data_IF_515615678214
#
_entry.id   IF_515615678214
#
_cell.length_a   1.000
_cell.length_b   1.000
_cell.length_c   1.000
_cell.angle_alpha   90.00
_cell.angle_beta   90.00
_cell.angle_gamma   90.00
#
_symmetry.space_group_name_H-M   'P 1'
#
loop_
_entity.id
_entity.type
_entity.pdbx_description
1 polymer ?
#
# COMPACT_ATOMS: atom_id res chain seq x y z
N UNK A 1 -7.38 0.50 24.94
CA UNK A 1 -6.52 1.61 25.09
C UNK A 1 -6.83 2.30 23.78
N UNK A 2 -6.95 3.70 23.65
CA UNK A 2 -7.22 4.81 22.84
C UNK A 2 -5.76 4.18 21.38
N UNK A 3 -6.33 3.84 20.66
CA UNK A 3 -5.18 3.91 19.53
C UNK A 3 -4.56 5.53 18.97
N UNK A 4 -3.47 5.64 19.10
CA UNK A 4 -2.64 7.02 18.75
C UNK A 4 -2.32 6.79 17.27
N UNK A 5 -2.61 7.89 16.73
CA UNK A 5 -1.67 7.85 15.00
C UNK A 5 -1.61 9.52 15.04
N UNK A 6 -0.10 9.14 14.15
CA UNK A 6 0.69 10.36 13.83
C UNK A 6 -0.19 11.50 13.15
N UNK A 7 0.19 12.51 12.80
CA UNK A 7 -0.10 13.46 11.67
C UNK A 7 -0.05 12.27 10.19
N UNK A 8 -0.66 12.66 9.19
CA UNK A 8 -0.94 11.77 8.67
C UNK A 8 0.07 12.17 6.81
N UNK A 9 0.70 11.26 6.47
CA UNK A 9 1.33 11.19 5.30
C UNK A 9 0.38 11.18 4.05
N UNK A 10 0.15 12.20 2.97
CA UNK A 10 -0.98 12.13 2.16
C UNK A 10 -0.99 12.24 0.88
N UNK A 11 -1.65 11.11 0.11
CA UNK A 11 -1.56 11.29 -1.39
C UNK A 11 -2.86 11.82 -1.95
N UNK A 12 -2.95 12.17 -2.98
CA UNK A 12 -4.38 12.63 -3.97
C UNK A 12 -3.68 12.42 -4.90
N UNK A 13 -5.05 11.39 -6.09
CA UNK A 13 -4.50 11.22 -7.62
C UNK A 13 -5.68 10.99 -7.84
N UNK A 14 -5.83 11.93 -8.69
CA UNK A 14 -6.96 11.55 -9.98
C UNK A 14 -7.08 10.03 -10.87
N UNK A 15 -7.43 8.85 -11.07
CA UNK A 15 -7.27 7.91 -11.82
C UNK A 15 -8.46 7.81 -13.09
N UNK A 16 -7.72 7.75 -14.20
CA UNK A 16 -8.84 7.59 -15.21
C UNK A 16 -9.65 6.36 -15.34
N UNK A 17 -10.51 5.86 -14.62
CA UNK A 17 -11.37 4.47 -14.40
C UNK A 17 -12.32 4.73 -13.40
N UNK A 18 -13.43 3.42 -13.69
CA UNK A 18 -14.23 3.93 -12.80
C UNK A 18 -13.74 3.14 -11.15
N UNK A 19 -14.57 3.45 -10.49
CA UNK A 19 -14.14 3.82 -8.77
C UNK A 19 -14.29 2.06 -8.09
N UNK A 20 -15.11 1.43 -8.65
CA UNK A 20 -15.53 0.03 -8.58
C UNK A 20 -14.09 -0.95 -9.29
N UNK A 21 -13.44 -0.16 -10.78
CA UNK A 21 -12.13 -1.08 -10.94
C UNK A 21 -11.09 -0.06 -10.04
N UNK A 22 -11.01 0.92 -9.61
CA UNK A 22 -9.92 1.67 -8.71
C UNK A 22 -10.32 0.13 -7.66
N UNK A 23 -11.35 -0.03 -6.82
CA UNK A 23 -11.60 -0.83 -5.50
C UNK A 23 -10.68 -2.17 -5.97
N UNK A 24 -10.88 -2.62 -7.11
CA UNK A 24 -10.48 -4.30 -7.05
C UNK A 24 -9.35 -4.22 -7.39
N UNK A 25 -8.57 -2.55 -8.28
CA UNK A 25 -7.10 -2.97 -7.95
C UNK A 25 -6.15 -2.69 -6.84
N UNK A 26 -6.83 -2.72 -5.42
CA UNK A 26 -6.69 -2.25 -3.80
C UNK A 26 -7.08 -3.87 -3.16
N UNK A 27 -8.00 -4.40 -4.00
CA UNK A 27 -8.63 -5.79 -3.10
C UNK A 27 -8.36 -7.13 -4.18
N UNK A 28 -7.74 -7.30 -5.40
CA UNK A 28 -7.56 -8.36 -5.65
C UNK A 28 -6.03 -8.46 -6.07
N UNK A 29 -6.07 -10.00 -6.12
CA UNK A 29 -4.61 -10.27 -6.12
C UNK A 29 -3.86 -10.05 -7.70
N UNK A 30 -4.43 -10.53 -8.64
CA UNK A 30 -4.69 -10.36 -10.26
C UNK A 30 -4.10 -8.87 -10.51
N UNK A 31 -4.81 -7.84 -9.65
CA UNK A 31 -4.66 -6.50 -9.59
C UNK A 31 -3.36 -5.98 -9.08
N UNK A 32 -3.31 -6.60 -7.96
CA UNK A 32 -2.33 -5.80 -7.06
C UNK A 32 -0.52 -6.02 -7.08
N UNK A 33 -0.25 -7.37 -7.48
CA UNK A 33 0.29 -8.22 -8.26
C UNK A 33 1.30 -6.93 -9.46
N UNK A 34 0.34 -6.48 -10.37
CA UNK A 34 1.10 -5.79 -11.68
C UNK A 34 1.22 -4.01 -11.20
N UNK A 35 0.57 -3.28 -9.99
CA UNK A 35 1.18 -2.09 -9.64
C UNK A 35 1.80 -1.74 -8.50
N UNK A 36 0.88 -2.86 -7.49
CA UNK A 36 1.64 -1.99 -5.85
C UNK A 36 2.78 -2.64 -5.63
N UNK A 37 3.85 -1.88 -6.23
CA UNK A 37 5.01 -2.22 -5.96
C UNK A 37 6.04 -0.62 -6.22
N UNK A 38 7.25 -0.94 -5.91
CA UNK A 38 8.07 0.32 -6.02
C UNK A 38 8.23 0.31 -7.98
N UNK A 39 8.78 1.08 -8.74
CA UNK A 39 9.29 0.76 -9.88
C UNK A 39 10.97 0.08 -9.66
N UNK A 40 11.07 -1.10 -10.24
CA UNK A 40 12.29 -1.69 -10.49
C UNK A 40 12.15 -3.02 -9.81
N UNK A 41 10.74 -2.88 -9.17
CA UNK A 41 10.53 -4.14 -7.56
C UNK A 41 9.31 -5.10 -8.89
N UNK A 42 9.83 -6.39 -8.33
CA UNK A 42 8.35 -7.25 -8.93
C UNK A 42 8.36 -7.95 -7.82
N UNK A 43 7.05 -8.45 -7.93
CA UNK A 43 6.50 -9.13 -6.73
C UNK A 43 6.22 -10.49 -7.45
N UNK A 44 6.97 -11.34 -5.78
CA UNK A 44 7.62 -12.65 -6.45
C UNK A 44 6.38 -13.70 -5.40
N UNK A 45 5.65 -12.86 -4.87
CA UNK A 45 4.93 -13.57 -4.13
C UNK A 45 3.38 -11.82 -3.79
N UNK A 46 2.13 -12.73 -3.66
CA UNK A 46 0.82 -12.10 -3.72
C UNK A 46 -0.75 -12.66 -3.10
N UNK A 47 -0.62 -13.16 -1.71
CA UNK A 47 -1.31 -13.62 -1.09
C UNK A 47 -2.75 -12.88 -0.75
N UNK A 48 -4.04 -12.90 -1.21
CA UNK A 48 -5.15 -12.32 -0.95
C UNK A 48 -6.23 -12.65 -0.62
N UNK A 49 -6.80 -12.01 1.50
CA UNK A 49 -8.23 -12.65 1.25
C UNK A 49 -8.28 -11.43 1.61
N UNK A 50 -9.22 -10.93 0.78
CA UNK A 50 -9.61 -9.52 0.85
C UNK A 50 -11.19 -9.12 1.47
N UNK A 51 -11.20 -9.21 2.77
CA UNK A 51 -12.31 -9.29 3.76
C UNK A 51 -11.85 -8.62 5.19
N UNK A 52 -12.46 -8.32 5.80
CA UNK A 52 -12.43 -7.44 6.68
C UNK A 52 -11.84 -8.72 7.84
N UNK A 53 -10.64 -8.19 7.98
CA UNK A 53 -9.94 -9.44 9.22
C UNK A 53 -9.52 -10.02 8.63
N UNK A 54 -9.03 -10.08 7.22
CA UNK A 54 -8.21 -10.72 6.06
C UNK A 54 -6.94 -10.09 5.79
N UNK A 55 -6.28 -11.00 5.13
CA UNK A 55 -4.34 -10.26 4.65
C UNK A 55 -4.41 -10.13 3.40
N UNK A 56 -3.25 -9.25 3.14
CA UNK A 56 -2.26 -9.74 1.84
C UNK A 56 -1.07 -9.31 2.20
N UNK A 57 -0.69 -10.55 2.12
CA UNK A 57 1.17 -11.01 2.28
C UNK A 57 1.48 -11.16 1.10
N UNK A 58 2.46 -10.27 0.99
CA UNK A 58 3.42 -9.86 -0.31
C UNK A 58 5.12 -10.30 -0.16
N UNK A 59 5.88 -10.51 -1.01
CA UNK A 59 7.18 -10.59 -1.01
C UNK A 59 7.48 -9.74 -2.36
N UNK A 60 8.58 -9.43 -2.39
CA UNK A 60 9.25 -8.12 -3.71
C UNK A 60 10.34 -8.13 -3.70
N UNK A 61 11.22 -8.16 -4.95
CA UNK A 61 12.69 -8.38 -5.09
C UNK A 61 13.27 -7.61 -6.08
N UNK A 62 14.11 -6.69 -6.15
CA UNK A 62 14.79 -6.13 -7.04
C UNK A 62 14.74 -6.42 -8.95
N UNK A 63 14.31 -6.49 -9.32
CA UNK A 63 14.32 -7.47 -11.13
C UNK A 63 15.24 -7.31 -10.96
N UNK A 64 16.46 -6.57 -11.21
CA UNK A 64 18.14 -6.11 -11.45
C UNK A 64 18.73 -7.28 -10.73
N UNK A 65 18.49 -7.79 -9.46
CA UNK A 65 19.17 -8.40 -8.48
C UNK A 65 18.15 -9.79 -8.34
N UNK A 66 18.30 -10.84 -9.31
CA UNK A 66 17.11 -11.75 -9.50
C UNK A 66 17.36 -13.20 -7.83
N UNK A 67 19.09 -13.19 -7.06
CA UNK A 67 18.98 -14.03 -6.30
C UNK A 67 19.27 -12.97 -4.81
N UNK A 68 18.88 -12.05 -4.68
CA UNK A 68 18.65 -11.15 -3.20
C UNK A 68 17.37 -11.95 -2.70
N UNK A 69 17.34 -11.67 -1.63
CA UNK A 69 16.14 -12.32 -0.26
C UNK A 69 14.90 -11.06 -1.06
N UNK A 70 13.87 -12.07 -1.50
CA UNK A 70 12.36 -10.76 -0.98
C UNK A 70 12.32 -10.41 0.08
N UNK A 71 11.96 -8.71 0.50
CA UNK A 71 11.91 -7.82 1.17
C UNK A 71 9.94 -8.49 1.11
N UNK A 72 9.63 -8.65 2.50
CA UNK A 72 8.16 -9.11 2.62
C UNK A 72 7.38 -8.19 3.52
N UNK A 73 5.56 -7.76 3.06
CA UNK A 73 5.06 -6.68 4.01
C UNK A 73 3.60 -7.44 4.04
N UNK A 74 3.09 -7.12 4.57
CA UNK A 74 1.64 -7.86 4.97
C UNK A 74 0.61 -6.28 5.36
N UNK A 75 -0.67 -6.39 5.00
CA UNK A 75 -1.89 -5.85 5.12
C UNK A 75 -2.65 -6.74 6.04
N UNK A 76 -2.85 -5.81 6.57
CA UNK A 76 -4.15 -6.48 7.63
C UNK A 76 -5.55 -5.61 6.97
N UNK A 77 -7.05 -6.29 6.65
CA UNK A 77 -7.91 -5.34 6.05
C UNK A 77 -8.18 -5.10 7.83
N UNK A 78 -8.63 -3.93 7.80
CA UNK A 78 -9.65 -4.19 8.88
C UNK A 78 -11.48 -2.97 8.54
N UNK A 79 -11.13 -2.47 7.28
CA UNK A 79 -12.04 -1.87 7.15
C UNK A 79 -12.28 -2.06 5.23
N UNK A 80 -13.92 -2.22 4.79
CA UNK A 80 -13.76 -2.73 3.27
C UNK A 80 -15.10 -2.44 2.94
N UNK A 81 -15.17 -1.52 2.91
CA UNK A 81 -16.80 -0.33 1.81
C UNK A 81 -16.37 -0.12 0.80
N UNK A 82 -17.02 -1.56 -0.11
CA UNK A 82 -17.09 -1.21 -1.46
C UNK A 82 -17.61 -0.19 -2.27
N UNK A 83 -17.66 0.23 -3.20
CA UNK A 83 -16.54 0.98 -4.09
C UNK A 83 -15.41 2.21 -3.26
N UNK A 84 -15.80 2.59 -1.90
CA UNK A 84 -15.98 3.60 -1.78
C UNK A 84 -14.35 4.13 -0.67
N UNK A 85 -13.86 2.90 0.53
CA UNK A 85 -13.33 3.13 1.22
C UNK A 85 -12.24 1.61 1.62
N UNK A 86 -11.17 1.83 2.06
CA UNK A 86 -9.73 0.35 2.34
C UNK A 86 -9.38 0.97 4.07
N UNK A 87 -9.45 0.24 4.92
CA UNK A 87 -8.67 0.57 5.63
C UNK A 87 -7.31 -1.01 6.14
N UNK A 88 -6.20 -0.35 6.19
CA UNK A 88 -5.83 -1.53 6.29
C UNK A 88 -4.21 -1.04 7.31
N UNK A 89 -4.15 -2.09 8.48
CA UNK A 89 -2.82 -1.47 8.96
C UNK A 89 -1.71 -2.32 7.93
N UNK A 90 -0.72 -2.16 7.83
CA UNK A 90 0.48 -2.15 7.40
C UNK A 90 1.70 -2.55 7.92
N UNK A 91 2.51 -3.53 7.64
CA UNK A 91 3.63 -4.08 8.74
C UNK A 91 4.69 -4.23 7.93
N UNK A 92 6.21 -4.48 8.08
CA UNK A 92 6.66 -5.83 7.26
C UNK A 92 6.53 -7.09 7.79
N UNK A 93 6.98 -8.13 7.46
CA UNK A 93 6.88 -9.16 7.93
C UNK A 93 8.21 -9.95 6.92
N UNK A 94 8.12 -11.39 7.92
CA UNK A 94 8.82 -12.57 7.36
C UNK A 94 7.82 -13.27 6.22
N UNK A 95 8.71 -14.23 5.20
CA UNK A 95 7.92 -15.20 4.54
C UNK A 95 7.02 -15.51 5.20
N UNK A 96 6.74 -16.29 6.71
CA UNK A 96 5.44 -16.50 7.15
C UNK A 96 4.55 -15.65 7.16
N UNK A 97 4.68 -14.60 7.51
CA UNK A 97 3.90 -13.33 7.35
C UNK A 97 3.89 -13.01 9.03
N UNK A 98 4.85 -13.30 9.90
CA UNK A 98 5.25 -12.43 10.99
C UNK A 98 5.59 -11.33 11.33
N UNK A 99 5.33 -10.39 11.93
CA UNK A 99 5.54 -9.09 12.34
C UNK A 99 7.27 -9.23 12.08
N UNK A 100 7.79 -8.37 11.20
CA UNK A 100 9.25 -7.39 11.17
C UNK A 100 9.29 -6.03 11.87
N UNK A 101 10.64 -5.62 11.63
CA UNK A 101 11.10 -4.58 11.57
C UNK A 101 11.79 -4.29 9.96
N UNK A 102 11.52 -3.06 10.09
CA UNK A 102 12.11 -2.72 8.30
C UNK A 102 13.81 -3.21 8.34
N UNK A 103 14.01 -3.84 7.37
CA UNK A 103 15.50 -4.25 7.22
C UNK A 103 16.23 -3.29 7.22
N UNK A 104 16.13 -2.00 6.56
CA UNK A 104 17.27 -1.00 6.70
C UNK A 104 16.74 0.33 7.52
N UNK A 105 15.30 0.02 7.94
CA UNK A 105 15.13 1.35 8.83
C UNK A 105 14.47 0.81 10.32
N UNK A 106 15.56 0.07 11.18
CA UNK A 106 15.15 -0.30 12.26
C UNK A 106 13.78 0.80 13.41
N UNK A 107 14.01 1.89 13.11
CA UNK A 107 13.03 2.45 14.08
C UNK A 107 11.79 2.90 12.52
N UNK A 108 11.59 2.39 11.99
CA UNK A 108 10.70 2.56 11.13
C UNK A 108 9.33 2.43 12.21
N UNK A 109 8.06 2.88 12.05
CA UNK A 109 7.42 2.23 13.33
C UNK A 109 6.70 0.86 12.57
N UNK A 110 6.61 0.05 13.57
CA UNK A 110 6.05 -1.18 13.54
C UNK A 110 4.57 -1.44 12.76
N UNK A 111 3.92 -0.72 13.33
CA UNK A 111 2.54 -0.67 12.31
C UNK A 111 2.53 1.00 11.83
N UNK A 112 1.43 1.19 10.41
CA UNK A 112 1.14 2.20 9.91
C UNK A 112 -0.21 1.98 10.02
N UNK A 113 -1.10 2.85 9.62
CA UNK A 113 -2.88 2.84 9.26
C UNK A 113 -2.61 3.37 7.82
N UNK A 114 -3.10 2.91 7.08
CA UNK A 114 -3.67 3.33 5.97
C UNK A 114 -4.80 3.22 5.36
N UNK A 115 -5.52 4.59 4.80
CA UNK A 115 -7.03 4.89 4.62
C UNK A 115 -7.02 5.43 3.18
N UNK A 116 -7.12 4.58 2.90
CA UNK A 116 -7.91 4.69 0.92
C UNK A 116 -9.24 4.86 0.84
N UNK A 117 -9.53 6.10 0.48
CA UNK A 117 -11.01 6.67 -0.16
C UNK A 117 -10.84 6.90 -1.75
N UNK A 118 -12.20 6.81 -1.86
CA UNK A 118 -12.64 6.29 -3.45
C UNK A 118 -13.58 7.26 -4.07
N UNK A 119 -13.52 8.63 -4.33
CA UNK A 119 -14.89 9.31 -4.67
C UNK A 119 -14.76 9.46 -6.49
N UNK A 120 -16.00 9.12 -6.72
CA UNK A 120 -16.21 9.56 -8.41
C UNK A 120 -16.03 10.85 -8.61
N UNK A 121 -15.55 11.10 -9.64
CA UNK A 121 -14.93 12.37 -10.57
C UNK A 121 -15.50 12.69 -11.61
N UNK A 122 -15.56 13.52 -12.70
CA UNK A 122 -15.85 13.71 -13.97
C UNK A 122 -14.65 12.51 -14.97
N UNK A 123 -15.11 11.66 -15.50
CA UNK A 123 -14.01 11.41 -16.08
C UNK A 123 -13.08 10.16 -15.76
N UNK A 124 -13.56 9.56 -14.00
CA UNK A 124 -12.90 8.92 -13.31
C UNK A 124 -13.33 8.83 -11.73
N UNK A 125 -12.32 8.24 -11.26
CA UNK A 125 -11.87 8.66 -9.50
C UNK A 125 -11.03 9.40 -9.19
N UNK A 126 -11.26 10.06 -7.90
CA UNK A 126 -10.27 10.70 -6.92
C UNK A 126 -10.06 9.61 -6.01
N UNK A 127 -8.75 9.56 -5.72
CA UNK A 127 -7.76 8.63 -4.53
C UNK A 127 -7.53 10.05 -3.65
N UNK A 128 -8.16 9.39 -2.62
CA UNK A 128 -7.60 10.02 -1.27
C UNK A 128 -7.25 9.20 -0.23
N UNK A 129 -5.56 9.00 -0.42
CA UNK A 129 -4.52 8.00 1.23
C UNK A 129 -3.86 8.96 1.91
N UNK A 130 -4.68 8.38 3.42
CA UNK A 130 -3.84 8.87 4.08
C UNK A 130 -2.79 7.93 4.49
N UNK A 131 -1.50 8.14 5.16
CA UNK A 131 -0.79 7.42 6.04
C UNK A 131 -0.20 7.70 6.77
N UNK A 132 -0.76 6.69 8.21
CA UNK A 132 -0.09 7.19 10.07
C UNK A 132 0.82 6.19 10.48
N UNK A 133 1.60 6.63 11.13
CA UNK A 133 2.21 5.73 11.71
C UNK A 133 1.08 5.52 13.38
N UNK A 134 0.79 4.12 13.84
CA UNK A 134 0.04 3.71 14.55
C UNK A 134 0.78 3.21 15.83
N UNK A 135 0.24 3.55 17.09
CA UNK A 135 0.60 3.30 18.00
C UNK A 135 2.20 3.32 18.11
N UNK A 136 2.76 4.16 17.41
CA UNK A 136 4.41 4.58 17.56
C UNK A 136 4.94 5.10 18.72
N UNK A 137 6.41 4.85 18.91
CA UNK A 137 6.71 5.83 19.88
C UNK A 137 7.28 7.23 19.67
N UNK A 138 7.75 8.21 19.91
CA UNK A 138 8.16 9.50 19.62
C UNK A 138 9.14 9.43 18.64
N UNK A 139 10.15 8.15 18.35
CA UNK A 139 11.53 8.48 17.43
C UNK A 139 10.94 7.71 16.54
N UNK A 140 9.89 6.55 16.43
CA UNK A 140 9.03 6.27 14.81
C UNK A 140 8.42 7.22 14.48
N UNK A 141 7.32 7.82 14.74
CA UNK A 141 6.97 9.01 14.55
C UNK A 141 7.83 9.80 13.92
N UNK A 142 9.01 10.08 14.43
CA UNK A 142 9.80 11.38 13.46
C UNK A 142 10.67 10.62 12.69
N UNK A 143 10.86 9.22 12.58
CA UNK A 143 11.42 8.77 11.29
C UNK A 143 10.55 8.44 10.08
N UNK A 144 9.39 8.46 10.73
CA UNK A 144 7.97 8.05 9.88
C UNK A 144 7.72 9.97 9.14
N UNK A 145 8.09 10.67 9.84
CA UNK A 145 7.65 12.41 9.17
C UNK A 145 8.72 12.55 8.44
N UNK A 146 10.04 12.55 8.94
CA UNK A 146 11.03 12.35 8.06
C UNK A 146 11.44 11.59 6.87
N UNK A 147 11.11 10.61 6.75
CA UNK A 147 10.51 9.47 5.92
C UNK A 147 10.09 10.13 4.77
N UNK A 148 9.06 11.17 4.75
CA UNK A 148 7.81 11.69 3.44
C UNK A 148 7.89 12.03 2.19
N UNK A 149 9.24 12.79 1.73
CA UNK A 149 9.92 12.86 0.81
C UNK A 149 10.00 11.70 -0.08
N UNK A 150 10.66 10.38 0.37
CA UNK A 150 10.82 8.83 -0.25
C UNK A 150 9.47 8.47 -0.47
N UNK A 151 8.86 8.62 0.81
CA UNK A 151 7.57 8.10 0.86
C UNK A 151 6.76 8.48 -0.65
N UNK A 152 6.56 9.68 -0.61
CA UNK A 152 6.45 10.22 -2.02
C UNK A 152 6.65 10.01 -3.55
N UNK A 153 8.06 9.92 -3.39
CA UNK A 153 8.26 9.11 -4.45
C UNK A 153 8.18 7.80 -5.41
N UNK A 154 7.72 6.81 -3.85
CA UNK A 154 7.78 5.17 -4.13
C UNK A 154 6.43 5.00 -4.49
N UNK A 155 5.52 6.10 -4.13
CA UNK A 155 4.09 5.97 -3.93
C UNK A 155 3.72 7.03 -5.39
N UNK A 156 4.50 8.01 -5.75
CA UNK A 156 4.23 8.35 -7.35
C UNK A 156 4.52 7.39 -8.45
N UNK A 157 5.67 6.75 -8.21
CA UNK A 157 5.71 5.72 -8.70
C UNK A 157 4.80 4.83 -9.44
N UNK A 158 4.43 4.12 -7.45
CA UNK A 158 3.11 2.93 -7.78
C UNK A 158 2.14 3.37 -8.41
N UNK A 159 1.52 4.64 -8.23
CA UNK A 159 0.09 5.26 -8.76
C UNK A 159 0.27 5.44 -10.21
N UNK A 160 1.51 5.95 -11.16
CA UNK A 160 2.04 5.61 -12.62
C UNK A 160 1.67 4.36 -13.18
N UNK A 161 1.92 3.42 -12.21
CA UNK A 161 2.07 2.51 -12.44
C UNK A 161 0.34 1.44 -12.42
N UNK A 162 -0.14 2.05 -11.41
CA UNK A 162 -1.76 2.23 -11.42
C UNK A 162 -2.23 2.47 -12.53
N UNK A 163 -2.05 3.47 -12.72
CA UNK A 163 -2.99 4.47 -13.68
C UNK A 163 -2.67 3.96 -15.23
N UNK A 164 -1.23 3.08 -15.28
CA UNK A 164 -1.09 2.80 -16.45
C UNK A 164 -1.57 1.17 -16.88
N UNK A 165 -1.31 0.31 -15.85
CA UNK A 165 -2.07 -1.05 -15.55
C UNK A 165 -3.86 -0.61 -16.04
N UNK A 166 -4.25 0.19 -15.15
CA UNK A 166 -5.94 0.38 -15.47
C UNK A 166 -6.17 0.62 -17.24
N UNK A 167 -5.22 1.51 -17.78
CA UNK A 167 -5.56 1.94 -18.73
C UNK A 167 -5.13 0.95 -19.87
N UNK A 168 -4.29 0.16 -19.46
CA UNK A 168 -3.90 -1.20 -20.26
C UNK A 168 -5.19 -1.72 -20.42
N UNK A 169 -6.10 -2.52 -18.87
CA UNK A 169 -7.11 -3.15 -19.39
C UNK A 169 -8.66 -2.66 -19.74
N UNK A 170 -8.50 -1.56 -19.52
CA UNK A 170 -9.36 -0.81 -19.92
C UNK A 170 -10.00 -0.62 -21.45
N UNK A 171 -8.33 -0.90 -21.71
CA UNK A 171 -8.43 -0.66 -23.62
C UNK A 171 -8.68 -2.07 -24.07
N UNK A 172 -8.33 -3.30 -23.20
CA UNK A 172 -8.14 -4.80 -23.84
C UNK A 172 -9.93 -5.62 -24.28
#
# INVERSE_FOLDING_TARGET
>A
MTERLSAPFVIEQFIKAPRELVYAAFTQGEHLSHWMRPPGMIMTQCDVDAREGGSFHYGMRAEAMPLAPAMWGKWSFRELKAPERIVVVVQFSDAAGGVTRHPMAPQWPLYTLSTTTLSEEAGGTRLHLEWRALNASAVEEAVFDSSHASMNMGWNGSMQLLASYLARIQAA
#
